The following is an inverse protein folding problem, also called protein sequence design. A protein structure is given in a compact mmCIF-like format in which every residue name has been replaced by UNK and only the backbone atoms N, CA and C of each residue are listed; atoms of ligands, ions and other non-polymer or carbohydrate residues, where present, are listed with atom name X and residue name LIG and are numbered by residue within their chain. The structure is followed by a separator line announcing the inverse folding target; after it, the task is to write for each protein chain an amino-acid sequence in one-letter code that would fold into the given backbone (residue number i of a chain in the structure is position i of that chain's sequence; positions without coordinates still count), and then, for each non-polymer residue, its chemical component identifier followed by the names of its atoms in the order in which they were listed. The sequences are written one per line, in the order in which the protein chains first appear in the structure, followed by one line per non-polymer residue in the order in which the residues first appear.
data_IF_638999248559
#
_entry.id   IF_638999248559
#
_cell.length_a   1.000
_cell.length_b   1.000
_cell.length_c   1.000
_cell.angle_alpha   90.00
_cell.angle_beta   90.00
_cell.angle_gamma   90.00
#
_symmetry.space_group_name_H-M   'P 1'
#
loop_
_entity.id
_entity.type
_entity.pdbx_description
1 polymer ?
#
# COMPACT_ATOMS: atom_id res chain seq x y z
N UNK A 1 -15.29 20.18 -30.69
CA UNK A 1 -15.94 19.63 -29.22
C UNK A 1 -15.60 18.47 -29.12
N UNK A 2 -16.07 17.24 -29.65
CA UNK A 2 -15.53 15.80 -29.68
C UNK A 2 -14.17 15.64 -29.38
N UNK A 3 -13.36 15.70 -30.09
CA UNK A 3 -11.68 15.51 -30.06
C UNK A 3 -11.23 15.86 -28.49
N UNK A 4 -11.88 17.17 -28.06
CA UNK A 4 -11.45 17.95 -26.98
C UNK A 4 -11.59 17.09 -25.91
N UNK A 5 -12.83 16.25 -25.79
CA UNK A 5 -13.20 15.93 -24.62
C UNK A 5 -12.40 14.21 -24.91
N UNK A 6 -12.14 13.45 -26.07
CA UNK A 6 -11.46 12.67 -25.90
C UNK A 6 -9.80 12.82 -25.69
N UNK A 7 -9.23 13.92 -25.81
CA UNK A 7 -7.89 13.92 -25.42
C UNK A 7 -7.79 14.36 -23.91
N UNK A 8 -8.82 15.21 -23.26
CA UNK A 8 -8.98 15.34 -22.02
C UNK A 8 -8.96 14.09 -20.99
N UNK A 9 -10.39 12.85 -22.23
CA UNK A 9 -10.11 12.06 -21.03
C UNK A 9 -8.66 11.09 -21.19
N UNK A 10 -8.20 10.69 -22.30
CA UNK A 10 -6.44 10.37 -22.36
C UNK A 10 -5.64 10.60 -21.20
N UNK A 11 -5.95 12.21 -21.31
CA UNK A 11 -4.50 12.67 -20.03
C UNK A 11 -4.69 12.63 -18.63
N UNK A 12 -6.21 12.92 -18.16
CA UNK A 12 -6.74 12.54 -16.80
C UNK A 12 -6.87 11.07 -16.23
N UNK A 13 -7.13 10.21 -17.41
CA UNK A 13 -7.63 8.97 -16.81
C UNK A 13 -6.52 7.89 -15.81
N UNK A 14 -4.77 8.15 -16.74
CA UNK A 14 -3.89 7.51 -16.15
C UNK A 14 -3.86 8.04 -14.26
N UNK A 15 -3.64 9.34 -14.05
CA UNK A 15 -3.46 9.84 -12.63
C UNK A 15 -4.62 9.26 -12.04
N UNK A 16 -6.07 9.05 -12.34
CA UNK A 16 -7.11 8.33 -11.35
C UNK A 16 -6.19 6.63 -11.02
N UNK A 17 -5.98 6.27 -12.15
CA UNK A 17 -5.27 4.52 -11.76
C UNK A 17 -4.23 4.68 -10.68
N UNK A 18 -3.33 5.71 -10.98
CA UNK A 18 -2.10 5.70 -10.26
C UNK A 18 -2.41 5.98 -8.55
N UNK A 19 -3.58 6.65 -8.66
CA UNK A 19 -4.09 7.38 -7.37
C UNK A 19 -4.81 6.31 -6.26
N UNK A 20 -5.10 4.90 -7.18
CA UNK A 20 -5.96 3.93 -6.51
C UNK A 20 -4.77 2.90 -5.60
N UNK A 21 -3.40 2.69 -6.81
CA UNK A 21 -2.40 1.98 -6.24
C UNK A 21 -1.82 2.51 -4.88
N UNK A 22 -1.94 3.77 -4.41
CA UNK A 22 -0.99 4.75 -3.86
C UNK A 22 -1.88 4.44 -2.61
N UNK A 23 -2.99 3.64 -2.45
CA UNK A 23 -4.17 4.03 -1.20
C UNK A 23 -4.03 2.58 -0.71
N UNK A 24 -3.62 1.51 -1.41
CA UNK A 24 -3.85 0.09 -1.10
C UNK A 24 -2.99 -0.15 -0.08
N UNK A 25 -3.59 -0.93 1.09
CA UNK A 25 -2.15 -1.41 2.43
C UNK A 25 -2.01 -2.41 1.79
N UNK A 26 -0.73 -3.26 1.53
CA UNK A 26 -0.08 -3.90 1.14
C UNK A 26 0.62 -4.75 2.52
N UNK A 27 0.15 -6.44 2.98
CA UNK A 27 0.97 -7.47 3.73
C UNK A 27 1.62 -7.69 3.47
N UNK A 28 2.95 -8.01 3.80
CA UNK A 28 3.97 -8.84 3.57
C UNK A 28 4.15 -9.73 5.18
N UNK A 29 4.53 -10.76 4.49
CA UNK A 29 4.28 -12.19 5.26
C UNK A 29 5.78 -12.73 5.31
N UNK A 30 6.15 -13.24 6.49
CA UNK A 30 7.50 -13.97 6.47
C UNK A 30 7.71 -14.83 7.67
N UNK A 31 7.97 -15.60 7.50
CA UNK A 31 8.89 -16.54 8.84
C UNK A 31 9.54 -16.08 9.86
N UNK A 32 9.90 -14.94 9.86
CA UNK A 32 10.21 -14.09 10.89
C UNK A 32 10.72 -12.60 10.27
N UNK A 33 10.41 -11.47 11.41
CA UNK A 33 10.69 -9.81 10.67
C UNK A 33 11.42 -9.55 11.96
N UNK A 34 13.00 -9.32 11.99
CA UNK A 34 13.23 -8.59 13.30
C UNK A 34 12.88 -7.39 12.84
N UNK A 35 12.32 -6.39 14.00
CA UNK A 35 12.14 -5.13 14.03
C UNK A 35 12.59 -4.88 15.48
N UNK A 36 13.32 -3.09 14.94
CA UNK A 36 13.64 -2.23 16.48
C UNK A 36 12.60 -1.96 17.63
N UNK A 37 11.27 -2.37 17.09
CA UNK A 37 10.18 -1.99 18.08
C UNK A 37 10.07 -2.66 19.55
N UNK A 38 9.69 -2.09 19.96
CA UNK A 38 10.71 -3.29 21.95
C UNK A 38 9.25 -3.75 21.92
N UNK A 39 7.99 -3.36 21.46
CA UNK A 39 6.59 -4.18 21.58
C UNK A 39 6.72 -5.34 20.59
N UNK A 40 7.63 -5.12 19.17
CA UNK A 40 7.35 -6.49 18.47
C UNK A 40 8.87 -6.63 18.16
N UNK A 41 10.02 -7.09 18.61
CA UNK A 41 11.00 -7.58 18.27
C UNK A 41 10.80 -8.50 17.55
N UNK A 42 10.17 -9.44 17.73
CA UNK A 42 9.95 -10.55 16.17
C UNK A 42 8.75 -10.07 15.98
N UNK A 43 8.58 -10.54 14.63
CA UNK A 43 6.84 -10.10 13.79
C UNK A 43 6.77 -11.35 12.67
N UNK A 44 5.60 -11.73 12.12
CA UNK A 44 5.36 -12.78 10.96
C UNK A 44 4.58 -12.08 9.99
N UNK A 45 4.14 -10.80 10.17
CA UNK A 45 3.55 -9.88 8.94
C UNK A 45 3.94 -8.27 9.60
N UNK A 46 4.16 -7.05 8.21
CA UNK A 46 4.00 -6.02 8.31
C UNK A 46 3.07 -5.37 7.46
N UNK A 47 1.94 -4.46 8.06
CA UNK A 47 1.38 -3.98 6.88
C UNK A 47 2.36 -2.26 6.23
N UNK A 48 1.85 -2.33 5.06
CA UNK A 48 2.58 -1.00 4.16
C UNK A 48 1.83 -0.28 3.80
N UNK A 49 1.57 0.87 3.55
CA UNK A 49 0.49 1.66 3.13
C UNK A 49 1.81 2.72 1.90
N UNK A 50 1.81 3.02 1.05
CA UNK A 50 2.52 3.69 0.37
C UNK A 50 4.22 2.87 0.53
N UNK A 51 4.90 3.99 1.08
CA UNK A 51 6.13 4.02 1.43
C UNK A 51 6.79 4.28 2.99
N UNK A 52 5.25 3.43 4.01
CA UNK A 52 5.13 3.87 5.22
C UNK A 52 4.95 1.93 5.78
N UNK A 53 5.51 1.98 7.41
CA UNK A 53 4.58 0.81 7.71
C UNK A 53 3.76 1.26 8.67
N UNK A 54 2.41 0.69 8.85
CA UNK A 54 1.31 1.27 9.40
C UNK A 54 0.94 0.05 10.64
N UNK A 55 1.60 -0.51 10.46
CA UNK A 55 1.40 -1.82 11.14
C UNK A 55 2.58 -3.38 11.62
N UNK A 56 2.78 -3.81 12.72
CA UNK A 56 4.01 -5.07 12.40
C UNK A 56 3.25 -5.67 13.79
N UNK A 57 3.21 -6.98 13.56
CA UNK A 57 2.85 -7.84 14.41
C UNK A 57 2.44 -9.38 13.68
N UNK A 58 1.44 -10.31 14.22
CA UNK A 58 0.95 -11.31 13.20
C UNK A 58 0.24 -10.99 12.38
N UNK A 59 0.13 -11.68 11.29
CA UNK A 59 -0.97 -11.84 10.15
C UNK A 59 -2.22 -11.66 10.46
N UNK A 60 -3.05 -12.17 11.63
CA UNK A 60 -3.88 -12.48 12.25
C UNK A 60 -4.32 -11.02 12.84
N UNK A 61 -3.46 -10.09 13.35
CA UNK A 61 -3.71 -8.70 13.86
C UNK A 61 -3.75 -7.34 12.76
N UNK A 62 -3.34 -8.16 11.79
CA UNK A 62 -3.14 -6.96 10.25
C UNK A 62 -4.25 -7.02 9.09
N UNK A 63 -5.35 -8.45 9.50
CA UNK A 63 -6.43 -8.00 8.69
C UNK A 63 -7.52 -8.03 9.76
#
# INVERSE_FOLDING_TARGET
MKLIYLILIIIFLPGLLFSQEVNQVRIYEAREILTLDENYPLATAVAIKKDRIIGVGEVKQLI
#
